data_IF_603835784665
#
_entry.id   IF_603835784665
#
_cell.length_a   1.000
_cell.length_b   1.000
_cell.length_c   1.000
_cell.angle_alpha   90.00
_cell.angle_beta   90.00
_cell.angle_gamma   90.00
#
_symmetry.space_group_name_H-M   'P 1'
#
loop_
_entity.id
_entity.type
_entity.pdbx_description
1 polymer ?
#
# COMPACT_ATOMS: atom_id res chain seq x y z
N UNK A 1 19.39 -82.80 68.18
CA UNK A 1 19.68 -81.19 68.48
C UNK A 1 20.04 -80.69 67.12
N UNK A 2 21.03 -81.32 67.09
CA UNK A 2 22.60 -80.80 65.92
C UNK A 2 21.73 -80.80 64.51
N UNK A 3 20.86 -81.53 63.78
CA UNK A 3 20.18 -81.48 62.83
C UNK A 3 19.58 -80.30 62.43
N UNK A 4 18.92 -79.85 62.78
CA UNK A 4 17.85 -78.90 62.99
C UNK A 4 18.75 -77.39 62.85
N UNK A 5 19.73 -77.35 63.88
CA UNK A 5 20.43 -75.66 63.69
C UNK A 5 21.46 -76.00 62.46
N UNK A 6 21.99 -77.25 61.97
CA UNK A 6 22.66 -77.53 60.50
C UNK A 6 21.32 -77.03 59.11
N UNK A 7 20.29 -77.37 59.59
CA UNK A 7 19.77 -77.03 58.48
C UNK A 7 19.17 -75.51 58.77
N UNK A 8 18.52 -75.28 59.78
CA UNK A 8 19.16 -73.80 60.08
C UNK A 8 20.00 -73.05 59.24
N UNK A 9 20.93 -73.31 59.73
CA UNK A 9 22.35 -72.35 59.40
C UNK A 9 22.66 -72.25 57.78
N UNK A 10 21.63 -73.84 56.79
CA UNK A 10 22.35 -73.99 55.57
C UNK A 10 21.18 -72.40 54.63
N UNK A 11 19.95 -72.61 55.92
CA UNK A 11 18.65 -71.56 55.02
C UNK A 11 19.28 -70.31 55.23
N UNK A 12 19.91 -70.25 56.44
CA UNK A 12 20.33 -68.47 56.73
C UNK A 12 21.72 -68.03 55.64
N UNK A 13 22.24 -69.16 55.19
CA UNK A 13 23.71 -69.21 54.07
C UNK A 13 22.72 -68.79 52.74
N UNK A 14 21.95 -69.54 52.50
CA UNK A 14 20.97 -69.70 50.95
C UNK A 14 20.34 -68.07 50.96
N UNK A 15 19.76 -67.60 52.13
CA UNK A 15 19.27 -66.36 52.17
C UNK A 15 20.25 -65.09 52.34
N UNK A 16 21.44 -65.83 52.53
CA UNK A 16 22.52 -64.41 53.02
C UNK A 16 23.02 -64.11 50.99
N UNK A 17 22.99 -65.23 50.51
CA UNK A 17 23.61 -65.44 49.09
C UNK A 17 22.34 -64.69 48.27
N UNK A 18 21.73 -65.09 47.96
CA UNK A 18 20.00 -64.70 47.58
C UNK A 18 19.77 -62.85 48.04
N UNK A 19 20.08 -62.87 49.19
CA UNK A 19 20.36 -61.22 49.57
C UNK A 19 21.63 -60.53 48.65
N UNK A 20 22.67 -61.20 48.58
CA UNK A 20 23.71 -60.63 47.90
C UNK A 20 23.97 -60.37 46.62
N UNK A 21 22.95 -61.28 46.00
CA UNK A 21 22.69 -61.30 44.72
C UNK A 21 21.68 -60.32 44.05
N UNK A 22 20.68 -60.47 45.00
CA UNK A 22 19.45 -58.96 44.74
C UNK A 22 20.27 -57.62 45.05
N UNK A 23 20.99 -57.45 45.83
CA UNK A 23 21.48 -56.27 45.85
C UNK A 23 22.47 -55.62 44.81
N UNK A 24 23.31 -56.85 44.40
CA UNK A 24 24.23 -56.23 42.94
C UNK A 24 23.05 -55.86 41.79
N UNK A 25 21.82 -57.11 41.46
CA UNK A 25 21.19 -56.42 40.90
C UNK A 25 20.94 -55.44 40.82
N UNK A 26 20.42 -54.90 42.26
CA UNK A 26 19.87 -53.40 42.72
C UNK A 26 20.19 -52.28 42.04
N UNK A 27 21.68 -52.36 42.28
CA UNK A 27 22.77 -51.87 42.17
C UNK A 27 22.95 -50.95 40.80
N UNK A 28 23.07 -52.39 39.83
CA UNK A 28 23.29 -51.89 38.43
C UNK A 28 21.91 -51.40 37.94
N UNK A 29 20.88 -51.62 38.63
CA UNK A 29 19.26 -50.96 38.08
C UNK A 29 19.57 -49.69 38.26
N UNK A 30 20.16 -49.52 39.51
CA UNK A 30 19.39 -48.14 40.35
C UNK A 30 20.87 -47.24 39.25
N UNK A 31 22.36 -47.45 39.12
CA UNK A 31 22.86 -46.98 38.31
C UNK A 31 22.77 -46.73 36.95
N UNK A 32 21.73 -47.39 36.35
CA UNK A 32 21.19 -47.85 34.76
C UNK A 32 19.97 -46.23 34.88
N UNK A 33 19.12 -46.25 35.68
CA UNK A 33 18.25 -45.60 35.68
C UNK A 33 19.20 -44.51 36.23
N UNK A 34 19.56 -43.71 36.77
CA UNK A 34 20.68 -42.76 37.08
C UNK A 34 21.20 -42.15 35.67
N UNK A 35 22.23 -43.02 35.20
CA UNK A 35 22.21 -42.56 33.48
C UNK A 35 20.85 -41.68 32.64
N UNK A 36 20.30 -42.79 32.68
CA UNK A 36 18.99 -42.69 32.11
C UNK A 36 18.04 -41.03 32.22
N UNK A 37 18.20 -40.73 33.78
CA UNK A 37 17.25 -39.67 34.47
C UNK A 37 18.17 -38.37 33.98
N UNK A 38 19.63 -38.77 33.85
CA UNK A 38 20.75 -37.25 33.36
C UNK A 38 20.51 -37.50 31.90
N UNK A 39 20.41 -38.31 31.27
CA UNK A 39 20.41 -37.99 29.75
C UNK A 39 18.67 -37.42 29.46
N UNK A 40 17.60 -37.95 29.90
CA UNK A 40 16.39 -37.27 29.84
C UNK A 40 16.41 -36.01 30.42
N UNK A 41 17.50 -35.41 31.38
CA UNK A 41 17.72 -34.75 31.68
C UNK A 41 18.15 -33.15 30.93
N UNK A 42 19.43 -33.70 29.95
CA UNK A 42 19.92 -32.95 28.92
C UNK A 42 18.75 -32.82 27.60
N UNK A 43 18.36 -34.10 27.48
CA UNK A 43 17.21 -33.87 26.07
C UNK A 43 15.95 -32.69 26.62
N UNK A 44 15.72 -33.03 27.98
CA UNK A 44 14.38 -31.73 28.18
C UNK A 44 15.54 -30.17 27.97
N UNK A 45 16.75 -30.10 28.85
CA UNK A 45 16.90 -28.67 28.67
C UNK A 45 16.91 -28.35 26.90
N UNK A 46 17.92 -29.26 26.12
CA UNK A 46 18.00 -28.80 25.30
C UNK A 46 16.90 -28.38 24.33
N UNK A 47 15.63 -29.26 24.32
CA UNK A 47 14.49 -28.94 24.05
C UNK A 47 13.98 -28.01 24.29
N UNK A 48 14.22 -27.33 25.70
CA UNK A 48 13.48 -26.15 26.16
C UNK A 48 14.34 -24.99 25.57
N UNK A 49 15.55 -24.82 25.50
CA UNK A 49 16.35 -23.79 25.17
C UNK A 49 16.23 -23.84 23.28
N UNK A 50 16.12 -24.72 22.73
CA UNK A 50 15.60 -24.71 21.19
C UNK A 50 14.60 -24.15 21.47
N UNK A 51 12.94 -24.67 21.90
CA UNK A 51 12.02 -23.61 21.48
C UNK A 51 12.09 -21.99 22.45
N UNK A 52 12.81 -21.59 22.93
CA UNK A 52 13.19 -20.92 23.64
C UNK A 52 13.79 -19.42 22.51
N UNK A 53 15.20 -19.89 21.90
CA UNK A 53 15.70 -19.72 20.95
C UNK A 53 14.80 -19.48 19.55
N UNK A 54 13.91 -20.29 19.54
CA UNK A 54 12.64 -20.42 18.08
C UNK A 54 11.98 -19.16 18.24
N UNK A 55 11.42 -18.91 19.64
CA UNK A 55 10.11 -17.78 20.03
C UNK A 55 11.23 -16.48 19.76
N UNK A 56 12.25 -16.47 20.37
CA UNK A 56 13.46 -15.17 20.30
C UNK A 56 13.77 -14.74 18.71
N UNK A 57 14.03 -15.83 18.00
CA UNK A 57 14.00 -15.33 16.87
C UNK A 57 12.91 -15.19 15.92
N UNK A 58 12.07 -15.82 15.99
CA UNK A 58 10.39 -15.34 15.40
C UNK A 58 9.92 -13.84 15.92
N UNK A 59 9.99 -13.54 17.13
CA UNK A 59 9.98 -12.50 17.74
C UNK A 59 10.68 -11.47 16.73
N UNK A 60 11.94 -11.62 17.12
CA UNK A 60 12.83 -10.62 16.99
C UNK A 60 12.83 -10.36 14.92
N UNK A 61 12.90 -11.46 14.27
CA UNK A 61 12.51 -10.89 12.80
C UNK A 61 10.83 -10.52 12.54
N UNK A 62 9.65 -10.85 13.12
CA UNK A 62 8.86 -10.03 13.33
C UNK A 62 8.63 -8.78 13.27
N UNK A 63 9.11 -8.19 14.82
CA UNK A 63 9.39 -6.67 15.13
C UNK A 63 10.37 -6.08 13.71
N UNK A 64 11.44 -6.89 13.39
CA UNK A 64 12.28 -6.42 12.19
C UNK A 64 11.57 -5.77 11.11
N UNK A 65 10.33 -7.15 10.51
CA UNK A 65 9.56 -6.53 9.59
C UNK A 65 8.47 -5.79 9.61
N UNK A 66 7.98 -5.54 10.41
CA UNK A 66 7.18 -4.25 11.35
C UNK A 66 7.63 -3.30 11.38
N UNK A 67 8.94 -2.86 11.63
CA UNK A 67 9.91 -2.14 11.68
C UNK A 67 9.79 -1.29 10.01
N UNK A 68 10.62 -2.24 9.53
CA UNK A 68 10.59 -1.62 7.86
C UNK A 68 9.15 -1.84 7.28
N UNK A 69 8.35 -2.09 7.28
CA UNK A 69 6.97 -2.22 7.14
C UNK A 69 6.55 -0.49 7.24
N UNK A 70 6.69 -0.29 8.26
CA UNK A 70 6.27 0.60 9.17
C UNK A 70 7.02 1.99 8.77
N UNK A 71 8.95 2.12 8.35
CA UNK A 71 9.52 2.74 7.61
C UNK A 71 8.84 3.21 6.37
N UNK A 72 8.67 1.81 5.32
CA UNK A 72 8.07 2.21 4.32
C UNK A 72 6.53 2.93 3.46
N UNK A 73 5.97 2.33 4.83
CA UNK A 73 4.46 3.37 4.28
C UNK A 73 5.03 4.49 5.06
N UNK A 74 5.61 4.77 6.14
CA UNK A 74 6.06 6.35 6.03
C UNK A 74 6.36 6.85 5.48
N UNK A 75 7.80 6.71 4.12
CA UNK A 75 7.99 7.34 3.19
C UNK A 75 7.71 7.40 2.25
N UNK A 76 6.82 6.53 1.91
CA UNK A 76 5.33 6.68 0.92
C UNK A 76 4.22 7.96 1.47
N UNK A 77 3.83 7.91 2.43
CA UNK A 77 3.04 9.28 2.68
C UNK A 77 4.23 10.27 2.98
N UNK A 78 4.66 10.72 3.52
CA UNK A 78 6.19 11.54 3.14
C UNK A 78 5.99 12.35 1.58
N UNK A 79 6.56 10.88 0.43
CA UNK A 79 6.44 11.09 -0.65
C UNK A 79 5.19 11.49 -1.49
N UNK A 80 4.17 11.54 -1.35
CA UNK A 80 2.72 11.80 -1.69
C UNK A 80 3.04 12.63 -1.23
N UNK A 81 3.20 13.05 0.27
CA UNK A 81 2.80 14.89 0.55
C UNK A 81 3.66 15.85 0.17
N UNK A 82 4.80 15.78 -0.07
CA UNK A 82 5.92 16.47 -0.73
C UNK A 82 5.36 16.30 -2.50
N UNK A 83 4.93 15.49 -2.88
CA UNK A 83 4.79 15.46 -4.43
C UNK A 83 2.92 16.20 -4.48
N UNK A 84 2.12 16.46 -3.44
CA UNK A 84 0.81 17.19 -3.25
C UNK A 84 1.56 18.63 -3.24
N UNK A 85 2.40 18.97 -2.73
CA UNK A 85 2.71 20.33 -2.02
C UNK A 85 3.11 20.81 -3.69
N UNK A 86 3.95 20.12 -4.20
CA UNK A 86 4.60 20.55 -5.55
C UNK A 86 3.36 20.41 -7.00
N UNK A 87 2.39 19.48 -6.60
CA UNK A 87 1.39 19.97 -7.74
C UNK A 87 0.22 21.16 -7.32
N UNK A 88 0.56 21.47 -5.96
CA UNK A 88 -0.26 22.62 -6.11
C UNK A 88 0.18 24.15 -6.12
N UNK A 89 1.46 23.92 -5.80
CA UNK A 89 2.72 25.16 -6.61
C UNK A 89 2.40 25.49 -7.88
N UNK A 90 2.51 23.97 -8.83
CA UNK A 90 2.63 23.98 -10.11
C UNK A 90 1.10 24.84 -10.18
N UNK A 91 0.39 24.43 -9.65
CA UNK A 91 -1.63 24.83 -9.77
C UNK A 91 -1.35 26.40 -9.88
N UNK A 92 -0.66 26.68 -8.68
CA UNK A 92 -0.93 28.18 -8.60
C UNK A 92 -0.45 28.90 -9.32
N UNK A 93 0.99 28.57 -9.59
CA UNK A 93 1.58 29.12 -10.74
C UNK A 93 1.02 29.38 -12.09
N UNK A 94 0.61 27.81 -12.80
CA UNK A 94 -0.32 28.48 -13.95
C UNK A 94 -1.37 28.40 -13.79
N UNK A 95 -2.33 28.85 -12.61
CA UNK A 95 -3.48 29.77 -12.97
C UNK A 95 -2.79 31.57 -12.69
N UNK A 96 -1.62 31.69 -12.15
CA UNK A 96 -1.27 33.00 -12.43
C UNK A 96 -0.73 33.44 -13.42
N UNK A 97 0.06 32.36 -14.41
CA UNK A 97 0.01 32.26 -15.78
C UNK A 97 -0.93 32.30 -16.63
N UNK A 98 -2.05 31.86 -16.55
CA UNK A 98 -3.63 32.42 -17.20
C UNK A 98 -4.36 33.38 -16.62
N UNK A 99 -4.19 33.71 -15.30
CA UNK A 99 -4.76 35.47 -15.15
C UNK A 99 -4.03 36.25 -16.04
N UNK A 100 -2.56 36.03 -16.23
CA UNK A 100 -2.04 36.87 -16.90
C UNK A 100 -2.24 37.17 -18.18
N UNK A 101 -2.48 35.43 -18.93
CA UNK A 101 -2.61 35.94 -20.41
C UNK A 101 -3.77 36.26 -21.26
N UNK A 102 -4.90 36.12 -20.04
CA UNK A 102 -5.87 36.15 -20.22
C UNK A 102 -6.45 37.61 -19.75
N UNK A 103 -5.29 38.58 -19.17
CA UNK A 103 -5.88 40.16 -19.09
C UNK A 103 -4.83 40.70 -20.36
N UNK A 104 -3.92 40.23 -20.78
CA UNK A 104 -3.35 40.43 -21.56
C UNK A 104 -3.81 40.56 -22.80
N UNK A 105 -4.66 39.61 -23.13
CA UNK A 105 -5.59 39.28 -24.31
C UNK A 105 -6.88 40.38 -24.56
N UNK A 106 -7.54 40.78 -22.88
CA UNK A 106 -8.48 41.53 -22.95
C UNK A 106 -7.88 42.94 -23.46
N UNK A 107 -6.66 43.33 -22.72
CA UNK A 107 -6.34 44.25 -23.37
C UNK A 107 -5.65 44.64 -24.61
N UNK A 108 -5.47 43.83 -25.41
CA UNK A 108 -5.08 43.59 -26.74
C UNK A 108 -6.57 43.86 -27.93
N UNK A 109 -7.28 43.22 -27.57
CA UNK A 109 -9.15 43.18 -27.95
C UNK A 109 -9.62 44.57 -27.57
N UNK A 110 -9.59 45.43 -27.06
CA UNK A 110 -10.42 46.30 -26.45
C UNK A 110 -8.71 47.65 -27.03
N UNK A 111 -7.44 47.31 -27.15
CA UNK A 111 -6.69 48.04 -28.00
C UNK A 111 -7.44 47.56 -29.83
N UNK A 112 -7.38 46.80 -29.99
CA UNK A 112 -7.79 46.83 -31.76
C UNK A 112 -9.42 47.74 -31.57
N UNK A 113 -10.29 47.15 -31.34
CA UNK A 113 -11.81 47.32 -31.34
C UNK A 113 -11.85 49.39 -31.13
N UNK A 114 -10.57 49.96 -30.34
CA UNK A 114 -10.67 51.38 -30.15
C UNK A 114 -10.06 51.62 -31.47
N UNK A 115 -8.88 51.01 -31.95
CA UNK A 115 -7.94 51.50 -33.43
C UNK A 115 -9.63 51.40 -34.44
N UNK A 116 -10.45 50.13 -34.39
CA UNK A 116 -11.47 50.10 -35.22
C UNK A 116 -12.42 51.19 -34.95
N UNK A 117 -12.46 51.42 -33.78
CA UNK A 117 -13.67 53.05 -33.91
C UNK A 117 -13.08 54.35 -34.06
N UNK A 118 -12.02 54.32 -34.12
CA UNK A 118 -10.73 55.56 -34.91
C UNK A 118 -10.43 56.01 -33.99
N UNK A 119 -10.03 55.13 -32.41
CA UNK A 119 -9.55 55.90 -31.45
C UNK A 119 -8.20 55.09 -31.11
N UNK A 120 -7.08 56.15 -31.36
CA UNK A 120 -5.56 55.75 -31.16
C UNK A 120 -5.17 56.34 -30.08
N UNK A 121 -4.75 55.63 -29.17
CA UNK A 121 -4.17 55.93 -27.76
C UNK A 121 -2.60 56.26 -27.56
N UNK A 122 -1.46 56.89 -27.86
CA UNK A 122 -0.41 56.59 -27.89
C UNK A 122 0.31 56.16 -26.92
N UNK A 123 -0.04 55.63 -25.56
CA UNK A 123 0.48 55.41 -24.62
C UNK A 123 0.18 53.92 -24.20
N UNK A 124 -0.67 53.31 -25.30
CA UNK A 124 -0.85 51.86 -25.53
C UNK A 124 0.42 51.01 -26.38
N UNK A 125 1.04 50.52 -25.32
CA UNK A 125 2.22 49.47 -26.25
C UNK A 125 1.63 48.48 -26.65
N UNK A 126 1.19 48.43 -27.76
CA UNK A 126 0.35 47.04 -28.29
C UNK A 126 1.00 46.19 -28.39
N UNK A 127 2.20 46.53 -29.24
CA UNK A 127 3.45 45.41 -30.07
C UNK A 127 4.14 44.68 -28.59
N UNK A 128 4.78 45.86 -27.64
CA UNK A 128 4.89 44.71 -26.65
C UNK A 128 4.29 44.06 -26.11
N UNK A 129 2.40 44.30 -25.79
CA UNK A 129 1.62 43.14 -25.13
C UNK A 129 1.71 42.15 -25.92
N UNK A 130 1.45 42.30 -27.62
CA UNK A 130 1.54 41.30 -28.35
C UNK A 130 2.68 39.93 -28.20
N UNK A 131 4.45 40.91 -28.10
CA UNK A 131 5.21 39.89 -28.04
C UNK A 131 5.13 39.47 -26.61
N UNK A 132 4.65 39.84 -25.47
CA UNK A 132 4.93 39.18 -24.30
C UNK A 132 3.39 38.43 -23.91
N UNK A 133 2.31 38.46 -24.79
CA UNK A 133 1.13 37.28 -24.46
C UNK A 133 2.06 36.14 -25.62
N UNK A 134 2.74 36.05 -26.84
CA UNK A 134 3.63 35.25 -27.60
C UNK A 134 4.48 34.42 -26.64
N UNK A 135 5.50 35.18 -26.15
CA UNK A 135 6.30 34.64 -24.64
C UNK A 135 5.92 33.98 -23.46
N UNK A 136 4.49 34.44 -23.51
CA UNK A 136 3.58 33.72 -22.30
C UNK A 136 3.00 32.23 -23.07
N UNK A 137 3.33 31.84 -24.50
CA UNK A 137 2.13 30.84 -25.26
C UNK A 137 1.09 31.25 -25.01
N UNK A 138 -0.04 32.39 -25.00
CA UNK A 138 -0.56 32.67 -25.31
C UNK A 138 -1.35 33.15 -26.70
N UNK A 139 -3.33 32.19 -26.94
CA UNK A 139 -3.46 32.53 -27.89
C UNK A 139 -3.39 33.47 -28.61
N UNK A 140 -2.92 33.93 -30.04
CA UNK A 140 -2.91 35.75 -30.31
C UNK A 140 -4.46 36.03 -30.23
N UNK A 141 -4.61 37.29 -29.89
CA UNK A 141 -5.93 37.80 -30.63
C UNK A 141 -5.96 38.71 -32.11
N UNK A 142 -6.34 37.96 -32.82
CA UNK A 142 -6.47 38.88 -34.08
C UNK A 142 -6.71 39.92 -34.43
N UNK A 143 -5.62 40.76 -34.91
CA UNK A 143 -5.36 42.34 -35.02
C UNK A 143 -6.50 42.25 -36.61
N UNK A 144 -7.80 42.64 -36.60
CA UNK A 144 -8.30 43.08 -37.55
C UNK A 144 -7.50 44.35 -38.44
N UNK A 145 -6.61 45.25 -38.32
CA UNK A 145 -5.71 45.78 -39.19
C UNK A 145 -5.17 45.17 -40.45
N UNK A 146 -4.99 43.64 -40.14
CA UNK A 146 -3.93 42.94 -40.82
C UNK A 146 -4.70 42.59 -42.16
N UNK A 147 -6.22 42.67 -42.47
CA UNK A 147 -6.89 42.04 -43.54
C UNK A 147 -7.26 43.60 -44.52
N UNK A 148 -6.67 44.78 -44.54
CA UNK A 148 -6.92 45.78 -44.99
C UNK A 148 -6.33 46.10 -46.10
N UNK A 149 -5.56 44.79 -46.47
CA UNK A 149 -4.36 44.41 -47.69
C UNK A 149 -4.61 43.27 -48.55
N UNK A 150 -6.01 42.66 -48.69
CA UNK A 150 -6.32 41.94 -50.02
C UNK A 150 -7.66 42.14 -49.71
N UNK A 151 -8.48 42.52 -50.68
CA UNK A 151 -9.87 41.94 -50.59
C UNK A 151 -10.49 41.87 -52.10
N UNK A 152 -10.69 40.51 -53.11
CA UNK A 152 -11.75 41.09 -53.96
C UNK A 152 -13.10 39.96 -53.05
N UNK A 153 -13.98 40.37 -53.05
CA UNK A 153 -15.22 39.61 -52.70
C UNK A 153 -15.79 38.42 -54.00
N UNK A 154 -16.53 37.40 -53.55
CA UNK A 154 -17.45 37.22 -54.52
C UNK A 154 -18.49 36.72 -52.91
N UNK A 155 -19.80 36.97 -53.46
CA UNK A 155 -20.82 36.34 -52.70
C UNK A 155 -21.69 35.10 -53.74
N UNK A 156 -21.86 34.35 -53.09
CA UNK A 156 -23.26 33.59 -53.09
C UNK A 156 -23.95 33.54 -51.64
N UNK A 157 -25.33 33.57 -51.62
CA UNK A 157 -26.60 32.91 -50.70
C UNK A 157 -26.82 31.80 -51.61
N UNK A 158 -27.25 30.45 -50.75
CA UNK A 158 -28.69 30.21 -50.88
C UNK A 158 -28.72 28.71 -49.57
N UNK A 159 -30.17 29.13 -49.48
CA UNK A 159 -30.33 28.49 -47.88
C UNK A 159 -30.81 26.72 -48.76
N UNK A 160 -30.54 25.73 -47.61
CA UNK A 160 -31.60 25.01 -47.64
C UNK A 160 -32.08 24.80 -46.39
N UNK A 161 -33.10 24.22 -45.56
CA UNK A 161 -33.76 23.79 -44.58
C UNK A 161 -33.79 22.11 -44.10
N UNK A 162 -34.73 21.95 -43.22
CA UNK A 162 -35.04 20.43 -42.61
C UNK A 162 -33.91 19.57 -42.19
N UNK A 163 -34.12 19.19 -40.41
CA UNK A 163 -35.21 19.09 -39.71
C UNK A 163 -34.74 17.38 -39.21
N UNK A 164 -35.12 17.61 -38.27
CA UNK A 164 -34.99 16.14 -37.37
C UNK A 164 -35.35 15.78 -36.17
N UNK A 165 -36.42 16.27 -35.35
CA UNK A 165 -36.87 15.47 -34.02
C UNK A 165 -36.12 14.32 -33.88
N UNK A 166 -36.11 14.09 -32.58
CA UNK A 166 -36.03 12.82 -31.70
C UNK A 166 -35.24 13.16 -30.05
N UNK A 167 -36.78 13.54 -29.48
CA UNK A 167 -36.81 12.32 -28.40
C UNK A 167 -36.84 11.43 -28.43
N UNK A 168 -35.70 10.59 -27.46
CA UNK A 168 -36.75 9.58 -26.72
C UNK A 168 -35.86 9.05 -25.62
N UNK A 169 -36.94 9.28 -24.69
CA UNK A 169 -36.68 8.84 -22.88
C UNK A 169 -37.03 7.72 -23.32
N UNK A 170 -36.13 7.12 -22.31
CA UNK A 170 -36.94 5.48 -21.87
C UNK A 170 -36.06 5.53 -20.58
N UNK A 171 -36.22 5.88 -19.67
CA UNK A 171 -36.22 5.28 -18.18
C UNK A 171 -36.57 3.66 -18.08
N UNK A 172 -35.66 3.29 -17.31
CA UNK A 172 -36.09 1.88 -16.39
C UNK A 172 -35.07 1.58 -15.43
N UNK A 173 -35.30 2.28 -14.63
CA UNK A 173 -34.96 1.19 -13.04
C UNK A 173 -35.02 0.13 -13.25
N UNK A 174 -34.13 -0.84 -12.85
CA UNK A 174 -33.93 -2.04 -12.21
C UNK A 174 -32.45 -3.26 -12.26
N UNK A 175 -31.72 -2.60 -11.33
CA UNK A 175 -30.56 -3.10 -10.72
C UNK A 175 -30.95 -4.00 -9.27
N UNK A 176 -31.55 -5.23 -10.02
CA UNK A 176 -31.18 -6.66 -9.06
C UNK A 176 -30.27 -7.55 -10.12
N UNK A 177 -28.69 -8.49 -9.87
CA UNK A 177 -28.86 -9.35 -9.59
C UNK A 177 -27.70 -10.21 -9.07
N UNK A 178 -27.62 -11.40 -8.01
CA UNK A 178 -26.19 -12.12 -7.80
C UNK A 178 -25.36 -11.66 -6.53
N UNK A 179 -25.74 -12.00 -5.42
CA UNK A 179 -25.24 -13.20 -4.92
C UNK A 179 -24.32 -13.97 -4.75
N UNK A 180 -23.71 -14.38 -3.48
CA UNK A 180 -25.13 -15.80 -2.79
C UNK A 180 -23.63 -16.56 -1.99
N UNK A 181 -24.61 -16.87 -0.45
CA UNK A 181 -23.84 -18.32 -0.02
C UNK A 181 -23.23 -18.05 1.31
N UNK A 182 -23.58 -17.47 2.39
CA UNK A 182 -23.21 -18.17 3.74
C UNK A 182 -22.83 -19.79 3.57
N UNK A 183 -21.51 -20.08 3.58
CA UNK A 183 -21.08 -21.43 3.54
C UNK A 183 -20.89 -21.78 5.57
N UNK A 184 -21.37 -22.84 5.95
CA UNK A 184 -21.21 -23.52 7.12
C UNK A 184 -19.94 -23.57 7.22
N UNK A 185 -20.05 -23.50 8.54
CA UNK A 185 -19.07 -25.25 9.40
C UNK A 185 -19.59 -25.48 10.58
N UNK A 186 -20.25 -26.49 10.52
CA UNK A 186 -20.77 -27.40 11.57
C UNK A 186 -19.61 -27.62 12.97
N UNK A 187 -19.70 -27.27 14.04
CA UNK A 187 -18.52 -27.55 15.23
C UNK A 187 -19.28 -28.68 15.54
N UNK A 188 -19.27 -29.74 15.22
CA UNK A 188 -19.31 -31.45 15.95
C UNK A 188 -17.71 -31.99 16.11
N UNK A 189 -16.90 -31.86 17.32
CA UNK A 189 -16.58 -33.33 18.03
C UNK A 189 -15.74 -33.15 19.15
N UNK A 190 -16.64 -34.01 20.05
CA UNK A 190 -15.91 -34.82 20.87
C UNK A 190 -14.70 -34.35 21.99
N UNK A 191 -15.22 -33.92 23.14
CA UNK A 191 -14.35 -34.30 24.28
C UNK A 191 -15.43 -34.45 25.79
#
# INVERSE_FOLDING_TARGET
MTSFLNQGLKRLMHLYEESCGLNKMMEVKLKKAEVTITDQGMIAAAKSQHYEDKFKAITQEHQASMKKAAHEAQAKLDAIQVQHEQDMASYREGLKSSVVISLLQARLKIAYEAKIAGFECPTWTVEAWETKLKDLCGAPVENPVKHTAEVPSKAVEMVVDAGGDAMKDTGADLGQDAGGEGDALVEDAAA
#
